data_IF_284599127000
#
_entry.id   IF_284599127000
#
_cell.length_a   1.000
_cell.length_b   1.000
_cell.length_c   1.000
_cell.angle_alpha   90.00
_cell.angle_beta   90.00
_cell.angle_gamma   90.00
#
_symmetry.space_group_name_H-M   'P 1'
#
loop_
_entity.id
_entity.type
_entity.pdbx_description
1 polymer ?
#
# COMPACT_ATOMS: atom_id res chain seq x y z
N UNK A 1 10.17 11.07 32.87
CA UNK A 1 9.47 11.57 31.63
C UNK A 1 10.26 10.57 30.49
N UNK A 2 9.22 10.57 29.70
CA UNK A 2 9.61 9.88 28.42
C UNK A 2 10.17 11.14 27.54
N UNK A 3 11.56 11.21 27.61
CA UNK A 3 12.29 11.86 26.60
C UNK A 3 11.90 11.51 25.26
N UNK A 4 11.17 12.22 24.51
CA UNK A 4 10.63 11.92 23.08
C UNK A 4 11.38 12.71 22.30
N UNK A 5 11.58 12.29 21.32
CA UNK A 5 12.28 13.16 20.12
C UNK A 5 11.42 13.52 18.90
N UNK A 6 10.97 14.38 18.35
CA UNK A 6 10.12 15.32 17.17
C UNK A 6 10.84 14.47 15.83
N UNK A 7 10.51 14.23 14.99
CA UNK A 7 10.92 13.39 13.60
C UNK A 7 9.57 13.55 12.90
N UNK A 8 9.93 14.87 11.58
CA UNK A 8 9.27 14.94 10.89
C UNK A 8 9.24 14.30 9.68
N UNK A 9 8.25 13.80 9.23
CA UNK A 9 7.76 13.10 7.96
C UNK A 9 6.97 13.34 6.59
N UNK A 10 7.52 13.37 5.28
CA UNK A 10 6.71 13.97 4.55
C UNK A 10 5.55 12.73 3.77
N UNK A 11 4.48 13.47 3.65
CA UNK A 11 2.98 12.78 3.28
C UNK A 11 3.06 13.22 1.62
N UNK A 12 1.78 12.28 1.32
CA UNK A 12 1.09 12.16 -0.01
C UNK A 12 -0.16 12.88 0.73
N UNK A 13 -0.32 14.27 -0.43
CA UNK A 13 -2.14 14.54 0.08
C UNK A 13 -2.65 14.44 -1.72
N UNK A 14 -3.93 13.77 -1.48
CA UNK A 14 -4.08 13.93 -2.88
C UNK A 14 -5.64 15.05 -2.68
N UNK A 15 -5.68 15.65 -4.59
CA UNK A 15 -6.72 16.38 -4.71
C UNK A 15 -8.21 16.32 -4.39
N UNK A 16 -8.49 15.56 -3.29
CA UNK A 16 -9.78 15.29 -2.40
C UNK A 16 -9.58 15.31 -1.24
N UNK A 17 -8.42 15.73 -0.82
CA UNK A 17 -7.70 15.92 0.67
C UNK A 17 -7.12 14.45 1.17
N UNK A 18 -7.04 13.60 0.55
CA UNK A 18 -7.37 12.36 0.99
C UNK A 18 -5.22 12.06 0.95
N UNK A 19 -4.99 11.96 2.49
CA UNK A 19 -3.61 11.33 2.72
C UNK A 19 -3.03 10.43 2.92
N UNK A 20 -1.64 9.98 2.94
CA UNK A 20 -1.22 8.70 2.79
C UNK A 20 0.27 8.73 3.19
N UNK A 21 0.08 8.35 4.16
CA UNK A 21 1.73 8.48 5.00
C UNK A 21 2.67 7.06 4.47
N UNK A 22 2.21 6.37 4.41
CA UNK A 22 2.92 5.28 3.83
C UNK A 22 2.86 4.42 2.77
N UNK A 23 1.85 4.18 1.55
CA UNK A 23 2.22 3.53 0.83
C UNK A 23 0.39 3.85 -0.50
N UNK A 24 0.71 4.54 -1.79
CA UNK A 24 -0.44 4.20 -2.74
C UNK A 24 -0.20 3.49 -3.43
N UNK A 25 -1.37 2.06 -3.80
CA UNK A 25 -1.09 0.91 -4.72
C UNK A 25 -1.95 1.37 -5.86
N UNK A 26 -1.88 1.07 -6.76
CA UNK A 26 -3.15 0.40 -7.83
C UNK A 26 -3.00 -0.52 -8.49
N UNK A 27 -3.13 -1.69 -8.90
CA UNK A 27 -4.47 -1.76 -8.22
C UNK A 27 -4.60 -1.94 -6.64
N UNK A 28 -5.94 -1.95 -6.33
CA UNK A 28 -5.64 -2.13 -4.51
C UNK A 28 -5.60 -3.61 -4.65
N UNK A 29 -4.57 -4.27 -4.48
CA UNK A 29 -4.27 -5.06 -4.04
C UNK A 29 -4.39 -5.34 -2.79
N UNK A 30 -4.49 -6.45 -2.16
CA UNK A 30 -4.21 -6.58 -0.68
C UNK A 30 -3.27 -7.65 -0.68
N UNK A 31 -1.87 -7.25 0.25
CA UNK A 31 -1.25 -8.57 0.01
C UNK A 31 -2.03 -9.50 0.16
N UNK A 32 -1.46 -10.86 -0.25
CA UNK A 32 -1.81 -12.07 0.09
C UNK A 32 -1.02 -12.68 1.80
N UNK A 33 -2.06 -12.53 2.30
CA UNK A 33 -1.35 -12.85 3.45
C UNK A 33 -1.17 -14.65 2.85
N UNK A 34 0.31 -14.14 2.85
CA UNK A 34 0.88 -15.84 2.61
C UNK A 34 0.03 -17.01 2.93
N UNK A 35 -0.17 -17.99 2.21
CA UNK A 35 -1.38 -18.96 3.02
C UNK A 35 -0.65 -19.67 3.74
N UNK A 36 -0.78 -19.74 4.71
CA UNK A 36 0.10 -20.68 6.20
C UNK A 36 0.35 -22.24 5.35
N UNK A 37 1.38 -21.86 5.14
CA UNK A 37 1.88 -23.70 4.66
C UNK A 37 1.29 -24.23 5.48
N UNK A 38 0.55 -25.35 4.95
CA UNK A 38 -0.34 -25.96 5.92
C UNK A 38 0.56 -26.93 7.00
N UNK A 39 0.54 -25.74 8.19
CA UNK A 39 1.41 -26.13 9.81
C UNK A 39 1.00 -27.92 9.94
N UNK A 40 1.97 -28.37 9.55
CA UNK A 40 2.46 -29.89 9.23
C UNK A 40 2.47 -29.99 11.03
N UNK A 41 1.44 -30.79 11.63
CA UNK A 41 1.19 -30.95 12.82
C UNK A 41 2.40 -31.99 13.20
N UNK A 42 3.12 -31.45 13.89
CA UNK A 42 4.26 -31.68 14.53
C UNK A 42 4.24 -31.46 16.39
N UNK A 43 4.27 -32.44 17.26
CA UNK A 43 3.33 -31.85 18.56
C UNK A 43 4.61 -31.19 19.06
N UNK A 44 4.49 -29.99 19.20
CA UNK A 44 5.37 -29.25 19.99
C UNK A 44 5.31 -29.44 21.39
N UNK A 45 6.68 -29.94 22.33
CA UNK A 45 6.64 -30.25 23.36
C UNK A 45 6.31 -28.91 24.41
N UNK A 46 5.80 -29.62 25.64
CA UNK A 46 4.90 -28.92 26.59
C UNK A 46 6.26 -27.83 27.06
N UNK A 47 5.69 -26.67 27.07
CA UNK A 47 6.10 -25.64 27.78
C UNK A 47 5.56 -24.56 29.16
N UNK A 48 5.61 -25.70 30.24
CA UNK A 48 4.58 -25.64 31.28
C UNK A 48 4.32 -23.92 31.65
N UNK A 49 4.97 -22.87 31.32
CA UNK A 49 4.31 -21.67 31.73
C UNK A 49 3.22 -21.13 30.75
N UNK A 50 3.08 -21.25 30.22
CA UNK A 50 2.00 -20.92 29.38
C UNK A 50 0.44 -21.33 29.62
N UNK A 51 0.36 -22.16 30.43
CA UNK A 51 -1.13 -22.97 30.71
C UNK A 51 -1.98 -22.12 31.69
N UNK A 52 -1.10 -20.57 32.47
CA UNK A 52 -1.74 -19.86 33.29
C UNK A 52 -2.87 -18.31 32.66
N UNK A 53 -2.14 -18.09 31.61
CA UNK A 53 -2.94 -17.24 30.58
C UNK A 53 -3.96 -17.98 29.68
N UNK A 54 -4.19 -18.68 29.75
CA UNK A 54 -5.51 -19.26 29.06
C UNK A 54 -6.89 -19.51 29.69
N UNK A 55 -6.71 -19.30 30.83
CA UNK A 55 -8.15 -19.14 31.66
C UNK A 55 -9.10 -17.85 31.12
N UNK A 56 -8.49 -16.72 30.43
CA UNK A 56 -9.30 -15.50 30.45
C UNK A 56 -9.47 -15.17 29.21
N UNK A 57 -9.39 -16.15 28.26
CA UNK A 57 -9.32 -15.23 26.59
C UNK A 57 -10.72 -16.98 26.09
N UNK A 58 -11.46 -17.18 26.92
CA UNK A 58 -12.21 -18.18 25.92
C UNK A 58 -13.95 -17.49 25.54
N UNK A 59 -13.98 -16.35 26.09
CA UNK A 59 -15.47 -15.92 26.17
C UNK A 59 -15.53 -14.44 24.69
N UNK A 60 -14.41 -14.27 23.80
CA UNK A 60 -14.69 -13.47 22.50
C UNK A 60 -14.62 -14.39 21.23
N UNK A 61 -14.93 -14.98 21.08
CA UNK A 61 -14.74 -15.86 19.15
C UNK A 61 -15.74 -15.58 18.61
N UNK A 62 -15.64 -14.71 17.62
CA UNK A 62 -16.65 -14.32 16.59
C UNK A 62 -16.70 -15.27 15.30
N UNK A 63 -18.06 -15.89 15.58
CA UNK A 63 -18.12 -16.38 14.15
C UNK A 63 -17.20 -16.42 13.18
N UNK A 64 -16.66 -17.33 12.18
CA UNK A 64 -15.81 -17.52 10.94
C UNK A 64 -16.67 -16.95 9.81
N UNK A 65 -16.46 -16.00 9.47
CA UNK A 65 -16.97 -15.36 8.08
C UNK A 65 -17.09 -16.16 7.22
N UNK A 66 -17.82 -16.40 6.73
CA UNK A 66 -18.23 -17.55 5.15
C UNK A 66 -17.57 -16.86 4.56
N UNK A 67 -16.25 -17.51 3.74
CA UNK A 67 -15.44 -17.62 2.70
C UNK A 67 -16.14 -17.11 1.87
N UNK A 68 -16.73 -15.66 1.35
CA UNK A 68 -16.54 -15.14 0.05
C UNK A 68 -15.69 -15.72 -1.24
N UNK A 69 -16.20 -15.62 -2.26
CA UNK A 69 -15.30 -16.30 -3.35
C UNK A 69 -14.54 -15.02 -4.35
N UNK A 70 -13.65 -14.65 -3.65
CA UNK A 70 -12.55 -14.10 -4.36
C UNK A 70 -12.51 -13.24 -5.02
N UNK A 71 -12.39 -11.93 -5.39
CA UNK A 71 -13.03 -11.23 -5.83
C UNK A 71 -12.17 -11.37 -7.35
N UNK A 72 -12.20 -11.74 -9.12
CA UNK A 72 -11.31 -11.69 -10.03
C UNK A 72 -10.22 -11.21 -9.55
N UNK A 73 -8.85 -11.15 -10.26
CA UNK A 73 -7.68 -10.75 -10.20
C UNK A 73 -7.67 -9.75 -11.27
N UNK A 74 -7.62 -8.61 -10.53
CA UNK A 74 -7.55 -7.31 -11.17
C UNK A 74 -6.54 -7.26 -13.03
N UNK A 75 -7.30 -6.91 -13.74
CA UNK A 75 -6.92 -7.23 -15.07
C UNK A 75 -5.79 -6.11 -15.24
N UNK A 76 -5.10 -6.11 -16.51
CA UNK A 76 -4.10 -5.25 -16.94
C UNK A 76 -4.93 -3.65 -17.04
N UNK A 77 -4.43 -2.78 -16.20
CA UNK A 77 -5.14 -1.05 -16.18
C UNK A 77 -4.64 -0.25 -16.75
N UNK A 78 -5.74 0.36 -17.64
CA UNK A 78 -5.41 1.43 -18.58
C UNK A 78 -4.70 2.59 -18.01
N UNK A 79 -3.67 3.13 -17.74
CA UNK A 79 -3.46 4.32 -16.86
C UNK A 79 -2.32 5.37 -17.81
N UNK A 80 -2.75 6.60 -17.31
CA UNK A 80 -1.24 7.41 -17.87
C UNK A 80 -0.75 7.93 -16.49
N UNK A 81 0.27 7.45 -16.47
CA UNK A 81 1.03 8.16 -14.77
C UNK A 81 2.00 9.26 -15.50
N UNK A 82 1.46 10.71 -14.76
CA UNK A 82 2.61 11.51 -15.40
C UNK A 82 3.48 12.17 -13.14
N UNK A 83 4.67 12.47 -13.61
CA UNK A 83 5.17 12.87 -12.52
C UNK A 83 6.16 14.19 -12.70
N UNK A 84 5.85 15.07 -12.04
CA UNK A 84 6.27 16.34 -12.01
C UNK A 84 6.28 17.00 -13.32
N UNK A 85 4.70 16.55 -14.01
CA UNK A 85 4.32 16.64 -15.31
C UNK A 85 4.58 16.07 -16.55
N UNK A 86 5.74 15.65 -16.11
CA UNK A 86 6.50 14.44 -17.33
C UNK A 86 5.71 13.15 -17.25
N UNK A 87 5.17 13.09 -18.50
CA UNK A 87 4.48 11.41 -18.87
C UNK A 87 5.79 9.95 -19.01
N UNK A 88 5.19 9.22 -18.08
CA UNK A 88 5.90 8.29 -17.16
C UNK A 88 5.60 6.90 -18.51
N UNK A 89 4.38 6.98 -18.51
CA UNK A 89 3.72 5.51 -19.17
C UNK A 89 2.33 6.60 -19.50
N UNK A 90 1.67 6.16 -21.02
CA UNK A 90 0.45 6.79 -21.60
C UNK A 90 -0.77 5.22 -21.85
N UNK A 91 -1.80 5.64 -21.50
CA UNK A 91 -3.06 4.85 -22.01
C UNK A 91 -2.55 3.68 -22.79
N UNK A 92 -2.15 3.72 -23.86
CA UNK A 92 -1.90 3.12 -24.89
C UNK A 92 -1.10 1.80 -24.61
N UNK A 93 -0.73 1.82 -23.29
CA UNK A 93 1.04 0.78 -22.71
C UNK A 93 -0.04 0.25 -21.10
N UNK A 94 -0.47 -1.10 -21.36
CA UNK A 94 -1.05 -1.95 -19.68
C UNK A 94 -0.10 -1.58 -18.66
N UNK A 95 -0.66 -1.24 -17.69
CA UNK A 95 0.13 -1.71 -16.24
C UNK A 95 -0.44 -2.43 -15.55
N UNK A 96 0.20 -3.74 -14.83
CA UNK A 96 0.47 -4.30 -14.52
C UNK A 96 -0.08 -3.73 -12.53
N UNK A 97 0.99 -2.86 -12.58
CA UNK A 97 1.12 -1.62 -11.05
C UNK A 97 1.67 -0.76 -10.91
N UNK A 98 1.36 0.49 -9.97
CA UNK A 98 1.80 1.30 -9.81
C UNK A 98 1.42 1.52 -8.35
N UNK A 99 2.58 2.12 -7.74
CA UNK A 99 2.90 2.03 -6.24
C UNK A 99 3.90 3.64 -5.98
N UNK A 100 3.09 4.41 -5.09
CA UNK A 100 3.89 5.67 -4.78
C UNK A 100 4.09 5.85 -3.25
N UNK A 101 5.21 6.29 -2.59
CA UNK A 101 5.56 5.92 -1.26
C UNK A 101 5.93 7.54 -1.21
N UNK A 102 5.76 8.47 -0.21
CA UNK A 102 6.33 9.49 0.85
C UNK A 102 7.75 9.22 0.67
N UNK A 103 8.75 9.76 0.14
CA UNK A 103 9.97 9.83 0.15
C UNK A 103 10.56 10.64 1.21
N UNK A 104 11.96 10.94 1.21
CA UNK A 104 12.53 11.54 2.09
C UNK A 104 12.58 13.23 1.39
N UNK A 105 13.05 14.66 1.89
CA UNK A 105 13.17 15.35 1.06
C UNK A 105 12.21 16.01 0.46
N UNK A 106 11.09 15.86 0.85
CA UNK A 106 10.08 16.44 -0.24
C UNK A 106 9.61 15.81 -1.74
N UNK A 107 10.35 14.04 -1.79
CA UNK A 107 9.89 13.96 -2.99
C UNK A 107 9.23 12.14 -3.09
N UNK A 108 8.36 12.38 -3.78
CA UNK A 108 7.60 10.61 -3.84
C UNK A 108 8.66 9.85 -4.56
N UNK A 109 8.75 8.40 -4.14
CA UNK A 109 9.37 7.39 -4.79
C UNK A 109 7.95 6.94 -5.73
N UNK A 110 8.32 6.83 -7.25
CA UNK A 110 7.46 6.13 -7.93
C UNK A 110 7.65 4.63 -8.72
N UNK A 111 6.95 3.84 -8.61
CA UNK A 111 6.98 2.62 -9.48
C UNK A 111 6.08 2.47 -10.12
N UNK A 112 6.12 2.03 -11.50
CA UNK A 112 5.13 1.54 -12.65
C UNK A 112 5.65 0.37 -13.19
N UNK A 113 4.67 -0.60 -13.03
CA UNK A 113 5.25 -1.90 -13.82
C UNK A 113 4.26 -1.95 -15.14
N UNK A 114 4.77 -1.86 -16.16
CA UNK A 114 4.19 -2.52 -17.05
C UNK A 114 3.44 -3.77 -17.16
N UNK A 115 2.85 -4.42 -18.13
CA UNK A 115 2.34 -5.48 -18.32
C UNK A 115 3.88 -6.10 -19.31
N UNK A 116 4.25 -7.26 -18.63
CA UNK A 116 4.87 -7.97 -19.73
C UNK A 116 4.65 -8.77 -20.59
N UNK A 117 4.77 -8.77 -22.17
CA UNK A 117 4.23 -9.23 -22.98
C UNK A 117 5.58 -10.23 -23.53
N UNK A 118 5.86 -11.11 -23.19
CA UNK A 118 7.28 -11.96 -22.88
C UNK A 118 8.52 -11.47 -21.90
N UNK A 119 10.01 -11.45 -22.52
CA UNK A 119 10.72 -11.73 -21.77
C UNK A 119 10.65 -10.47 -20.51
N UNK A 120 10.52 -10.81 -19.29
CA UNK A 120 10.48 -10.05 -18.42
C UNK A 120 10.61 -8.26 -18.13
N UNK A 121 9.64 -7.48 -18.15
CA UNK A 121 9.38 -5.89 -18.11
C UNK A 121 10.00 -5.53 -17.00
N UNK A 122 11.02 -4.93 -17.02
CA UNK A 122 11.80 -4.00 -15.87
C UNK A 122 10.53 -2.78 -15.27
N UNK A 123 10.34 -2.98 -14.02
CA UNK A 123 9.87 -1.88 -13.28
C UNK A 123 10.24 -0.30 -13.64
N UNK A 124 9.99 0.34 -13.99
CA UNK A 124 10.04 2.03 -14.51
C UNK A 124 9.96 2.88 -12.97
N UNK A 125 10.83 3.11 -12.32
CA UNK A 125 11.36 4.02 -11.26
C UNK A 125 11.41 5.34 -11.14
N UNK A 126 11.35 6.42 -11.17
CA UNK A 126 11.49 7.97 -10.71
C UNK A 126 11.23 8.39 -9.74
N UNK A 127 11.73 9.48 -8.92
CA UNK A 127 11.26 10.41 -8.04
C UNK A 127 10.66 11.94 -8.48
N UNK A 128 9.27 12.30 -7.19
CA UNK A 128 9.02 13.32 -7.52
C UNK A 128 7.51 14.20 -6.97
N UNK A 129 7.49 15.15 -7.30
CA UNK A 129 6.74 15.73 -6.30
C UNK A 129 4.98 15.90 -6.18
N UNK A 130 4.64 15.66 -7.55
CA UNK A 130 3.31 15.36 -8.06
C UNK A 130 3.35 14.35 -8.71
N UNK A 131 2.27 13.72 -8.09
CA UNK A 131 2.08 12.26 -9.32
C UNK A 131 0.45 12.16 -9.93
N UNK A 132 0.08 12.35 -11.23
CA UNK A 132 -1.27 12.66 -11.32
C UNK A 132 -1.21 10.83 -12.17
N UNK A 133 -2.10 10.03 -12.16
CA UNK A 133 -2.64 9.24 -12.43
C UNK A 133 -4.13 8.99 -13.17
N UNK A 134 -4.21 8.73 -14.26
CA UNK A 134 -5.32 8.92 -15.42
C UNK A 134 -5.90 7.92 -16.19
N UNK A 135 -7.30 7.66 -16.26
CA UNK A 135 -7.61 6.29 -16.61
C UNK A 135 -9.41 6.33 -16.95
N UNK A 136 -9.58 5.18 -17.60
CA UNK A 136 -11.04 4.78 -17.93
C UNK A 136 -11.92 4.90 -16.69
N UNK A 137 -11.75 3.79 -15.76
CA UNK A 137 -11.96 4.50 -14.54
C UNK A 137 -11.14 3.39 -13.45
N UNK A 138 -10.33 4.07 -12.36
CA UNK A 138 -9.54 2.84 -11.69
C UNK A 138 -9.68 3.00 -9.86
N UNK A 139 -9.35 2.03 -9.08
CA UNK A 139 -9.53 1.95 -7.76
C UNK A 139 -7.94 2.12 -7.23
N UNK A 140 -7.44 2.63 -5.91
CA UNK A 140 -6.36 2.77 -5.68
C UNK A 140 -6.80 2.53 -3.88
N UNK A 141 -5.46 1.95 -3.01
CA UNK A 141 -5.15 1.52 -1.90
C UNK A 141 -4.62 2.69 -1.39
N UNK A 142 -4.83 3.75 -0.30
CA UNK A 142 -3.95 4.46 0.35
C UNK A 142 -4.37 3.51 1.82
N UNK A 143 -3.00 3.44 1.95
CA UNK A 143 -1.87 2.94 3.50
C UNK A 143 -3.42 1.67 3.69
N UNK A 144 -4.39 1.80 5.02
CA UNK A 144 -5.64 0.62 5.07
C UNK A 144 -6.57 0.95 4.11
N UNK A 145 -6.89 2.01 3.51
CA UNK A 145 -8.26 2.88 2.73
C UNK A 145 -8.05 2.41 1.36
N UNK A 146 -9.46 1.47 1.04
CA UNK A 146 -9.55 1.88 -1.10
C UNK A 146 -10.36 3.22 -0.69
N UNK A 147 -9.88 3.69 -2.34
CA UNK A 147 -10.59 4.90 -2.72
C UNK A 147 -11.37 4.61 -4.04
N UNK A 148 -11.85 5.22 -4.71
CA UNK A 148 -12.65 5.16 -6.33
C UNK A 148 -13.66 4.08 -6.27
N UNK A 149 -14.27 4.03 -7.27
CA UNK A 149 -13.25 4.60 -8.99
C UNK A 149 -13.48 6.03 -9.34
N UNK A 150 -12.30 6.15 -9.67
CA UNK A 150 -11.94 7.81 -10.23
C UNK A 150 -11.45 7.76 -11.64
N UNK A 151 -11.11 8.77 -12.30
CA UNK A 151 -10.56 8.74 -13.94
C UNK A 151 -9.50 9.55 -13.76
N UNK A 152 -8.95 10.12 -12.77
CA UNK A 152 -8.06 11.22 -12.42
C UNK A 152 -7.94 11.25 -10.67
N UNK A 153 -7.17 11.07 -10.79
CA UNK A 153 -6.49 11.75 -9.19
C UNK A 153 -4.96 12.23 -8.98
N UNK A 154 -4.73 13.02 -8.36
CA UNK A 154 -3.57 13.83 -8.28
C UNK A 154 -3.02 13.55 -6.84
N UNK A 155 -1.51 13.19 -6.56
CA UNK A 155 -0.88 13.39 -5.27
C UNK A 155 0.13 14.10 -5.20
N UNK A 156 0.25 15.14 -4.24
CA UNK A 156 1.25 16.11 -4.14
C UNK A 156 2.00 15.93 -2.95
N UNK A 157 3.43 16.08 -3.15
CA UNK A 157 4.39 15.51 -1.89
C UNK A 157 4.30 16.85 -0.74
N UNK A 158 3.71 16.70 0.53
CA UNK A 158 4.06 17.60 1.77
C UNK A 158 5.23 17.58 2.58
N UNK A 159 6.45 18.26 2.34
CA UNK A 159 7.73 17.72 2.95
C UNK A 159 6.94 18.16 4.22
N UNK A 160 7.69 17.41 5.34
CA UNK A 160 7.83 17.54 6.53
C UNK A 160 5.95 17.92 7.45
N UNK A 161 5.48 17.48 6.80
CA UNK A 161 3.91 18.18 7.27
C UNK A 161 3.63 17.00 8.51
N UNK A 162 3.82 16.00 8.29
CA UNK A 162 3.43 15.33 9.75
C UNK A 162 4.78 14.93 10.89
N UNK A 163 4.30 15.89 12.19
CA UNK A 163 5.45 15.17 12.95
C UNK A 163 5.37 14.18 14.13
N UNK A 164 5.87 13.06 14.19
CA UNK A 164 5.81 12.10 15.29
C UNK A 164 6.91 12.01 16.10
N UNK A 165 6.26 12.12 17.62
CA UNK A 165 7.19 12.22 18.76
C UNK A 165 7.73 10.49 19.02
N UNK A 166 8.87 10.35 19.17
CA UNK A 166 9.42 8.86 19.24
C UNK A 166 10.17 8.70 19.97
N UNK A 167 10.38 7.99 20.99
CA UNK A 167 10.90 7.56 21.85
C UNK A 167 12.72 7.94 21.36
N UNK A 168 13.43 8.60 23.11
CA UNK A 168 14.70 8.72 22.15
C UNK A 168 15.14 7.24 21.84
N UNK A 169 16.58 7.20 21.05
CA UNK A 169 17.38 6.18 20.63
C UNK A 169 18.26 6.03 21.83
#
# INVERSE_FOLDING_TARGET
>A
VLDGVERRLDLLVDDSDGVVLGALRIPPLYAPVAPEEEAQVLPMGTRPWLRTCQSLVRTLVPARPTREPAPPAPGPSRLRVEVDGVTLVDLGQPVEAVSVTPGDAGLADVEVRPVSVGAEASPLRVTGRTVTVTGTDFRYRADAGVAGPVRRRTWTVWEGALGLTLPGR
#
